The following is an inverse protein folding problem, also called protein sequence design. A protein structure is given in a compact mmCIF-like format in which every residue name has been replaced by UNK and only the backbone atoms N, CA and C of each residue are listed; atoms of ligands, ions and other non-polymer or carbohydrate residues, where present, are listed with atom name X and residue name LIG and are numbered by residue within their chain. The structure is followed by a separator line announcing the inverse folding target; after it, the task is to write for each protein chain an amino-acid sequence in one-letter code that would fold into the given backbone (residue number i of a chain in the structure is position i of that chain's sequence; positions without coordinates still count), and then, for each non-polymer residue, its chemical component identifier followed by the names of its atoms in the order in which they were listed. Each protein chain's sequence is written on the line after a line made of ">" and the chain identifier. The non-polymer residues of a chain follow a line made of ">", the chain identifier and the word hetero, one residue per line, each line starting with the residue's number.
data_IF_293030635774
#
_entry.id   IF_293030635774
#
_cell.length_a   1.000
_cell.length_b   1.000
_cell.length_c   1.000
_cell.angle_alpha   90.00
_cell.angle_beta   90.00
_cell.angle_gamma   90.00
#
_symmetry.space_group_name_H-M   'P 1'
#
loop_
_entity.id
_entity.type
_entity.pdbx_description
1 polymer ?
#
# COMPACT_ATOMS: atom_id res chain seq x y z
N UNK A 1 -4.88 -1.75 -25.38
CA UNK A 1 -5.11 -0.48 -25.29
C UNK A 1 -3.73 0.57 -24.86
N UNK A 2 -3.95 1.21 -25.41
CA UNK A 2 -2.59 2.55 -25.03
C UNK A 2 -3.21 2.84 -23.65
N UNK A 3 -4.24 3.01 -22.95
CA UNK A 3 -3.77 3.10 -21.39
C UNK A 3 -3.73 2.11 -20.70
N UNK A 4 -4.28 0.72 -21.42
CA UNK A 4 -3.97 0.09 -20.14
C UNK A 4 -2.04 -0.36 -20.46
N UNK A 5 -1.77 -0.08 -21.70
CA UNK A 5 -0.43 -0.20 -21.82
C UNK A 5 0.52 0.98 -21.05
N UNK A 6 0.34 2.45 -20.68
CA UNK A 6 0.45 2.89 -19.98
C UNK A 6 0.43 2.37 -18.81
N UNK A 7 -0.71 2.22 -18.15
CA UNK A 7 -0.58 1.94 -16.99
C UNK A 7 0.09 0.85 -16.55
N UNK A 8 -0.04 -0.50 -17.15
CA UNK A 8 1.72 -1.35 -16.60
C UNK A 8 2.77 -0.79 -16.78
N UNK A 9 3.07 0.23 -18.01
CA UNK A 9 4.46 0.77 -17.60
C UNK A 9 4.40 1.59 -16.78
N UNK A 10 2.90 2.45 -16.62
CA UNK A 10 3.33 3.19 -14.85
C UNK A 10 3.66 2.28 -14.02
N UNK A 11 3.00 1.38 -13.15
CA UNK A 11 3.38 0.23 -12.83
C UNK A 11 4.23 -0.27 -12.22
N UNK A 12 5.06 -0.38 -13.44
CA UNK A 12 6.45 -0.67 -13.45
C UNK A 12 7.40 0.31 -12.84
N UNK A 13 7.07 1.65 -13.28
CA UNK A 13 7.70 2.48 -12.24
C UNK A 13 8.48 2.78 -11.10
N UNK A 14 9.64 3.37 -10.80
CA UNK A 14 9.53 4.13 -9.69
C UNK A 14 8.94 4.98 -9.36
N UNK A 15 8.28 5.95 -9.92
CA UNK A 15 6.60 6.78 -9.33
C UNK A 15 5.95 6.01 -8.94
N UNK A 16 5.43 4.79 -9.49
CA UNK A 16 4.52 4.32 -8.62
C UNK A 16 4.19 4.53 -7.41
N UNK A 17 4.93 4.05 -6.48
CA UNK A 17 5.31 4.19 -5.40
C UNK A 17 4.45 5.79 -4.72
N UNK A 18 4.90 6.84 -5.07
CA UNK A 18 4.74 8.34 -4.68
C UNK A 18 3.62 8.60 -5.56
N UNK A 19 3.01 8.12 -6.44
CA UNK A 19 1.76 9.02 -7.27
C UNK A 19 0.55 7.86 -6.71
N UNK A 20 0.78 6.58 -6.94
CA UNK A 20 -0.44 5.49 -6.34
C UNK A 20 -0.74 5.91 -4.53
N UNK A 21 0.38 6.24 -4.52
CA UNK A 21 -0.09 6.96 -2.60
C UNK A 21 -0.92 8.09 -2.83
N UNK A 22 -0.51 9.06 -3.35
CA UNK A 22 -0.95 10.56 -3.62
C UNK A 22 -1.96 10.22 -3.91
N UNK A 23 -2.70 9.34 -5.08
CA UNK A 23 -3.60 9.20 -5.52
C UNK A 23 -5.12 9.06 -4.95
N UNK A 24 -4.30 7.39 -3.81
CA UNK A 24 -5.47 6.87 -3.22
C UNK A 24 -5.54 7.89 -1.96
N UNK A 25 -5.30 8.87 -1.34
CA UNK A 25 -5.35 10.41 -0.75
C UNK A 25 -6.14 10.88 -1.24
N UNK A 26 -6.06 11.44 -2.41
CA UNK A 26 -6.89 12.20 -2.95
C UNK A 26 -8.29 11.83 -3.77
N UNK A 27 -8.68 11.17 -4.48
CA UNK A 27 -8.91 10.61 -5.95
C UNK A 27 -10.39 10.03 -4.53
N UNK A 28 -11.58 10.73 -5.58
CA UNK A 28 -12.94 10.34 -4.90
C UNK A 28 -13.35 9.10 -6.20
N UNK A 29 -12.35 8.71 -7.15
CA UNK A 29 -13.41 7.86 -7.81
C UNK A 29 -12.58 6.30 -7.26
N UNK A 30 -13.80 5.42 -7.34
CA UNK A 30 -14.11 4.27 -7.06
C UNK A 30 -12.88 3.39 -7.56
N UNK A 31 -13.00 3.18 -9.17
CA UNK A 31 -11.99 2.64 -9.94
C UNK A 31 -10.58 3.18 -10.03
N UNK A 32 -10.47 4.79 -9.78
CA UNK A 32 -9.07 4.61 -9.47
C UNK A 32 -8.50 4.26 -8.09
N UNK A 33 -9.30 4.33 -6.96
CA UNK A 33 -8.79 3.73 -5.70
C UNK A 33 -8.33 2.22 -5.80
N UNK A 34 -9.37 1.65 -6.46
CA UNK A 34 -9.09 0.10 -6.59
C UNK A 34 -7.78 -0.05 -7.14
N UNK A 35 -7.80 0.41 -8.34
CA UNK A 35 -6.52 0.03 -9.56
C UNK A 35 -5.16 0.76 -8.61
N UNK A 36 -5.55 1.96 -7.52
CA UNK A 36 -4.00 2.09 -7.17
C UNK A 36 -3.62 1.68 -5.78
N UNK A 37 -4.46 1.16 -5.58
CA UNK A 37 -4.60 0.45 -4.06
C UNK A 37 -3.74 -1.19 -4.96
N UNK A 38 -4.34 -1.72 -5.77
CA UNK A 38 -3.47 -2.76 -6.25
C UNK A 38 -2.11 -2.75 -6.96
N UNK A 39 -2.52 -1.17 -7.57
CA UNK A 39 -0.79 -1.03 -8.07
C UNK A 39 0.39 -1.42 -7.11
N UNK A 40 0.23 0.24 -6.14
CA UNK A 40 0.72 -0.08 -4.55
C UNK A 40 0.82 -1.43 -3.98
N UNK A 41 0.04 -2.56 -4.09
CA UNK A 41 0.04 -3.98 -3.23
C UNK A 41 1.19 -4.44 -4.11
N UNK A 42 0.95 -4.39 -5.55
CA UNK A 42 2.29 -4.58 -6.60
C UNK A 42 3.66 -4.42 -6.78
N UNK A 43 3.95 -3.17 -6.08
CA UNK A 43 4.93 -2.18 -6.17
C UNK A 43 6.14 -2.91 -4.31
N UNK A 44 4.46 -3.32 -4.10
CA UNK A 44 5.65 -4.00 -2.10
C UNK A 44 5.76 -5.50 -2.75
N UNK A 45 4.89 -6.22 -3.24
CA UNK A 45 5.19 -7.43 -3.76
C UNK A 45 6.37 -7.85 -4.76
N UNK A 46 6.48 -7.25 -5.38
CA UNK A 46 7.52 -7.40 -6.23
C UNK A 46 8.70 -6.45 -6.40
N UNK A 47 8.52 -5.32 -6.16
CA UNK A 47 9.80 -4.31 -6.27
C UNK A 47 10.45 -3.44 -5.14
N UNK A 48 9.83 -4.11 -3.56
CA UNK A 48 10.38 -4.23 -2.03
C UNK A 48 11.96 -3.25 -2.04
N UNK A 49 12.57 -4.14 -3.01
CA UNK A 49 14.13 -3.44 -3.14
C UNK A 49 14.65 -2.14 -3.72
N UNK A 50 13.37 -1.47 -4.06
CA UNK A 50 13.73 -0.39 -4.85
C UNK A 50 13.19 0.64 -4.10
N UNK A 51 12.59 0.07 -2.66
CA UNK A 51 12.33 1.44 -1.73
C UNK A 51 13.40 1.86 -0.88
N UNK A 52 13.75 3.27 -1.28
CA UNK A 52 14.74 3.93 -0.17
C UNK A 52 15.08 3.19 1.65
N UNK A 53 16.00 3.10 1.87
CA UNK A 53 16.39 2.97 3.01
C UNK A 53 15.73 3.95 4.00
N UNK A 54 14.79 3.08 4.82
CA UNK A 54 13.88 3.66 5.91
C UNK A 54 12.74 4.74 5.55
N UNK A 55 12.51 4.53 4.03
CA UNK A 55 10.91 4.50 3.16
C UNK A 55 9.76 3.36 3.90
N UNK A 56 10.33 1.92 4.22
CA UNK A 56 9.27 1.70 4.55
C UNK A 56 8.69 2.04 5.81
N UNK A 57 8.89 2.17 6.98
CA UNK A 57 8.07 3.03 8.22
C UNK A 57 7.08 3.68 7.86
N UNK A 58 7.83 4.85 6.44
CA UNK A 58 6.69 5.78 6.38
C UNK A 58 5.47 5.29 5.58
N UNK A 59 6.30 4.31 4.70
CA UNK A 59 4.96 3.65 3.82
C UNK A 59 4.27 2.75 4.79
N UNK A 60 4.10 2.33 5.57
CA UNK A 60 3.41 1.49 6.84
C UNK A 60 2.50 2.53 7.13
N UNK A 61 3.27 3.56 7.54
CA UNK A 61 2.19 4.80 8.10
C UNK A 61 1.15 5.68 7.02
N UNK A 62 1.87 5.67 5.83
CA UNK A 62 0.80 5.14 5.12
C UNK A 62 -0.89 4.80 4.78
N UNK A 63 -0.34 3.46 4.68
CA UNK A 63 -1.19 2.23 4.66
C UNK A 63 -1.88 1.96 5.22
N UNK A 64 -1.57 2.63 6.75
CA UNK A 64 -2.46 2.43 7.60
C UNK A 64 -3.31 3.66 7.65
N UNK A 65 -3.02 4.86 7.14
CA UNK A 65 -3.91 5.84 7.15
C UNK A 65 -4.82 5.35 5.99
N UNK A 66 -4.37 5.20 4.89
CA UNK A 66 -5.13 4.52 4.18
C UNK A 66 -6.04 3.61 4.22
N UNK A 67 -6.27 2.93 4.86
CA UNK A 67 -6.47 1.48 5.41
C UNK A 67 -8.10 1.88 6.38
N UNK A 68 -7.46 2.59 7.26
CA UNK A 68 -8.82 3.20 8.01
C UNK A 68 -9.70 4.00 6.85
N UNK A 69 -9.00 5.02 6.02
CA UNK A 69 -9.87 6.07 5.17
C UNK A 69 -10.62 4.94 4.68
N UNK A 70 -10.25 4.00 3.99
CA UNK A 70 -10.73 3.58 3.44
C UNK A 70 -11.99 1.71 3.70
N UNK A 71 -12.06 1.79 5.40
CA UNK A 71 -12.51 1.08 6.19
C UNK A 71 -13.94 0.97 5.51
N UNK A 72 -14.70 1.73 5.31
CA UNK A 72 -16.18 2.59 4.46
C UNK A 72 -16.00 2.36 2.91
N UNK A 73 -15.06 2.09 2.22
CA UNK A 73 -14.80 2.21 0.51
C UNK A 73 -14.68 1.21 0.12
N UNK A 74 -14.48 0.96 -1.41
CA UNK A 74 -14.55 -0.27 -2.20
C UNK A 74 -13.89 -1.45 -1.36
N UNK A 75 -13.95 -2.98 -1.34
CA UNK A 75 -13.79 -3.72 -0.77
C UNK A 75 -12.55 -4.33 -1.17
N UNK A 76 -12.93 -4.53 -2.69
CA UNK A 76 -11.52 -4.59 -3.86
C UNK A 76 -10.35 -3.37 -2.70
N UNK A 77 -10.33 -2.53 -3.14
CA UNK A 77 -8.97 -1.55 -2.91
C UNK A 77 -8.87 -2.15 -1.06
N UNK A 78 -9.55 -1.89 0.06
CA UNK A 78 -9.46 -2.43 1.08
C UNK A 78 -8.70 -3.46 1.10
N UNK A 79 -8.34 -4.49 0.45
CA UNK A 79 -8.62 -5.66 0.20
C UNK A 79 -6.91 -5.96 -0.05
N UNK A 80 -6.69 -5.19 -1.24
CA UNK A 80 -5.25 -5.09 -1.58
C UNK A 80 -4.60 -3.81 -0.54
N UNK A 81 -5.06 -3.16 -0.06
CA UNK A 81 -4.61 -2.47 1.08
C UNK A 81 -4.35 -3.42 2.16
N UNK A 82 -5.12 -4.28 2.79
CA UNK A 82 -4.63 -5.39 3.61
C UNK A 82 -3.44 -6.28 2.94
N UNK A 83 -3.56 -6.61 1.48
CA UNK A 83 -2.54 -7.71 0.99
C UNK A 83 -0.80 -6.39 0.98
N UNK A 84 -1.20 -5.53 0.95
CA UNK A 84 -0.26 -4.72 -0.01
C UNK A 84 0.69 -4.76 2.17
N UNK A 85 -0.21 -4.51 3.41
CA UNK A 85 0.81 -4.67 4.74
C UNK A 85 0.92 -5.76 4.94
N UNK A 86 0.91 -6.62 4.97
CA UNK A 86 0.57 -8.21 4.98
C UNK A 86 1.71 -8.35 3.75
N UNK A 87 2.76 -8.08 2.84
CA UNK A 87 3.54 -8.33 1.99
C UNK A 87 4.81 -7.16 2.68
N UNK A 88 4.44 -6.23 3.44
CA UNK A 88 5.20 -5.13 4.14
C UNK A 88 6.06 -5.71 4.94
N UNK A 89 4.84 -6.38 6.01
CA UNK A 89 5.28 -7.08 7.06
C UNK A 89 6.70 -8.08 7.01
N UNK A 90 6.26 -9.12 5.83
CA UNK A 90 7.24 -10.43 5.39
C UNK A 90 8.08 -9.89 4.80
N UNK A 91 8.33 -8.16 4.43
CA UNK A 91 10.03 -7.69 3.74
C UNK A 91 10.65 -7.04 5.10
N UNK A 92 9.55 -6.85 6.05
CA UNK A 92 10.41 -6.12 7.59
C UNK A 92 10.89 -7.23 8.87
N UNK A 93 11.52 -6.60 9.04
CA UNK A 93 11.92 -7.43 10.40
C UNK A 93 11.07 -7.18 11.58
N UNK A 94 9.73 -8.24 12.65
CA UNK A 94 8.94 -8.31 13.48
C UNK A 94 9.40 -6.95 14.71
N UNK A 95 10.56 -6.58 14.53
CA UNK A 95 11.01 -5.77 15.90
C UNK A 95 10.43 -4.31 15.15
N UNK A 96 10.73 -4.15 13.93
CA UNK A 96 9.83 -2.83 13.33
C UNK A 96 8.23 -2.65 13.66
N UNK A 97 7.97 -3.04 13.69
CA UNK A 97 6.02 -3.54 14.24
C UNK A 97 6.14 -3.36 15.66
N UNK A 98 7.07 -3.47 16.57
CA UNK A 98 7.19 -2.91 17.92
C UNK A 98 7.23 -4.68 18.55
N UNK A 99 7.09 -4.42 19.67
CA UNK A 99 7.55 -5.41 21.14
C UNK A 99 6.26 -6.98 20.92
N UNK A 100 5.08 -6.47 20.46
CA UNK A 100 4.37 -7.33 19.87
C UNK A 100 4.37 -7.76 19.14
N UNK A 101 4.95 -7.22 17.78
CA UNK A 101 4.93 -7.52 16.56
C UNK A 101 4.10 -7.22 15.83
N UNK A 102 3.72 -7.76 14.02
CA UNK A 102 2.64 -7.12 13.37
C UNK A 102 1.08 -7.28 13.88
N UNK A 103 1.04 -7.93 14.58
CA UNK A 103 -0.32 -8.61 15.01
C UNK A 103 -0.68 -7.59 16.11
N UNK A 104 -0.17 -7.54 17.63
CA UNK A 104 0.57 -6.02 18.30
C UNK A 104 0.02 -4.98 17.92
N UNK A 105 0.78 -4.75 16.84
CA UNK A 105 0.43 -3.69 16.08
C UNK A 105 -0.93 -3.09 15.31
N UNK A 106 -1.15 -4.07 14.66
CA UNK A 106 -2.60 -3.97 14.10
C UNK A 106 -3.65 -3.74 15.54
N UNK A 107 -3.35 -4.57 16.40
CA UNK A 107 -4.64 -5.26 17.38
C UNK A 107 -5.03 -2.75 18.08
N UNK A 108 -3.34 -2.58 18.00
CA UNK A 108 -3.21 -1.38 18.79
C UNK A 108 -4.04 0.00 18.30
N UNK A 109 -4.09 -0.44 16.32
CA UNK A 109 -4.17 0.97 15.87
C UNK A 109 -5.69 0.92 15.05
N UNK A 110 -6.52 -0.45 15.24
CA UNK A 110 -8.18 -1.11 14.45
C UNK A 110 -8.82 -1.94 15.38
N UNK A 111 -8.54 -2.21 16.70
CA UNK A 111 -8.65 -2.62 17.46
C UNK A 111 -9.99 -1.22 18.29
#
# INVERSE_FOLDING_TARGET
>A
SWASDWLEAFAQSAHCWSIADALLHQSADLAVQTQMAQALRNKIQADFEELPAGAADSLRGSLMELLAKYAAGPAAARSALCQGIAALAAHTEAARWGAAGVVGFLQERIG
#
